data_IF_041261392132
#
_entry.id   IF_041261392132
#
_cell.length_a   1.000
_cell.length_b   1.000
_cell.length_c   1.000
_cell.angle_alpha   90.00
_cell.angle_beta   90.00
_cell.angle_gamma   90.00
#
_symmetry.space_group_name_H-M   'P 1'
#
loop_
_entity.id
_entity.type
_entity.pdbx_description
1 polymer ?
#
# COMPACT_ATOMS: atom_id res chain seq x y z
N UNK A 1 18.98 2.70 -22.70
CA UNK A 1 18.11 2.65 -21.50
C UNK A 1 16.43 2.13 -22.25
N UNK A 2 15.91 1.43 -21.67
CA UNK A 2 13.77 0.80 -21.80
C UNK A 2 13.26 1.74 -21.25
N UNK A 3 12.48 2.86 -22.11
CA UNK A 3 11.43 3.84 -21.50
C UNK A 3 10.10 3.14 -22.34
N UNK A 4 9.29 2.89 -21.02
CA UNK A 4 7.89 2.40 -21.14
C UNK A 4 7.27 4.23 -20.86
N UNK A 5 6.47 4.14 -22.01
CA UNK A 5 5.51 5.36 -22.08
C UNK A 5 3.87 4.85 -22.36
N UNK A 6 2.93 5.78 -22.21
CA UNK A 6 1.52 5.73 -22.67
C UNK A 6 1.57 5.42 -24.29
N UNK A 7 2.64 5.39 -24.88
CA UNK A 7 2.21 5.68 -26.64
C UNK A 7 3.68 4.05 -27.04
N UNK A 8 3.69 3.49 -26.09
CA UNK A 8 4.68 2.42 -26.44
C UNK A 8 6.08 2.42 -25.55
N UNK A 9 6.77 1.36 -26.08
CA UNK A 9 8.17 1.45 -25.31
C UNK A 9 9.36 1.53 -26.27
N UNK A 10 10.26 2.22 -26.06
CA UNK A 10 11.25 2.82 -26.43
C UNK A 10 12.71 2.52 -25.97
N UNK A 11 13.81 2.26 -26.85
CA UNK A 11 15.19 2.20 -26.73
C UNK A 11 15.76 3.39 -27.38
N UNK A 12 16.15 4.15 -25.98
CA UNK A 12 17.10 5.37 -25.90
C UNK A 12 18.38 4.77 -26.05
N UNK A 13 19.40 5.50 -25.95
CA UNK A 13 21.57 5.90 -25.62
C UNK A 13 20.95 6.54 -24.81
N UNK A 14 21.02 6.63 -23.43
CA UNK A 14 21.37 7.70 -22.47
C UNK A 14 22.73 8.35 -22.42
N UNK A 15 23.47 9.47 -22.11
CA UNK A 15 24.30 10.29 -22.26
C UNK A 15 24.37 10.50 -20.37
N UNK A 16 24.93 10.41 -19.85
CA UNK A 16 24.90 10.66 -18.45
C UNK A 16 26.00 11.89 -18.27
N UNK A 17 25.52 12.56 -17.58
CA UNK A 17 26.24 13.90 -16.94
C UNK A 17 27.11 13.52 -16.09
N UNK A 18 28.32 13.81 -16.67
CA UNK A 18 29.76 14.26 -15.49
C UNK A 18 30.44 15.10 -14.53
N UNK A 19 29.62 16.19 -14.71
CA UNK A 19 30.43 17.42 -14.46
C UNK A 19 30.00 16.46 -12.97
N UNK A 20 31.73 17.93 -12.28
CA UNK A 20 32.12 17.78 -10.77
C UNK A 20 30.57 17.89 -9.88
N UNK A 21 29.65 18.59 -10.27
CA UNK A 21 28.10 18.65 -9.77
C UNK A 21 27.22 17.95 -10.00
N UNK A 22 27.41 16.98 -10.98
CA UNK A 22 26.34 16.33 -11.36
C UNK A 22 25.66 15.18 -10.20
N UNK A 23 24.51 15.08 -10.17
CA UNK A 23 23.23 13.78 -9.18
C UNK A 23 23.49 12.75 -9.56
N UNK A 24 23.21 12.02 -8.84
CA UNK A 24 23.48 10.66 -9.28
C UNK A 24 22.37 9.80 -10.56
N UNK A 25 22.65 8.82 -10.92
CA UNK A 25 21.59 9.09 -12.57
C UNK A 25 20.58 8.96 -12.28
N UNK A 26 19.98 8.17 -10.95
CA UNK A 26 18.55 7.64 -11.03
C UNK A 26 17.90 9.57 -10.62
N UNK A 27 18.70 10.37 -10.13
CA UNK A 27 18.06 11.69 -10.03
C UNK A 27 18.04 12.68 -11.32
N UNK A 28 19.14 12.35 -12.31
CA UNK A 28 19.55 13.09 -13.39
C UNK A 28 17.68 12.30 -14.04
N UNK A 29 17.56 10.93 -13.77
CA UNK A 29 16.34 10.57 -14.65
C UNK A 29 14.97 10.68 -14.11
N UNK A 30 14.84 11.20 -12.59
CA UNK A 30 13.98 11.49 -12.24
C UNK A 30 13.64 13.55 -12.26
N UNK A 31 14.52 14.24 -12.28
CA UNK A 31 14.56 15.51 -12.28
C UNK A 31 14.46 16.36 -13.33
N UNK A 32 15.25 15.42 -13.91
CA UNK A 32 15.92 16.26 -15.76
C UNK A 32 14.96 15.94 -16.96
N UNK A 33 14.68 14.41 -16.68
CA UNK A 33 13.70 13.74 -17.53
C UNK A 33 12.68 13.25 -17.45
N UNK A 34 12.10 13.54 -16.33
CA UNK A 34 10.64 12.99 -15.77
C UNK A 34 10.68 11.15 -15.79
N UNK A 35 11.61 10.42 -15.58
CA UNK A 35 11.53 8.96 -16.03
C UNK A 35 11.75 8.72 -14.60
N UNK A 36 10.88 7.76 -14.39
CA UNK A 36 11.19 6.95 -12.61
C UNK A 36 11.69 5.40 -13.33
N UNK A 37 13.56 5.41 -12.70
CA UNK A 37 13.94 4.07 -13.03
C UNK A 37 13.15 3.00 -11.96
N UNK A 38 13.24 2.24 -12.87
CA UNK A 38 13.20 0.71 -12.44
C UNK A 38 13.94 0.01 -11.25
N UNK A 39 15.23 0.60 -10.92
CA UNK A 39 16.48 0.29 -10.40
C UNK A 39 17.25 1.72 -10.06
N UNK A 40 17.70 2.48 -8.92
CA UNK A 40 18.54 3.22 -8.57
C UNK A 40 19.85 2.90 -8.66
N UNK A 41 21.04 1.94 -8.62
CA UNK A 41 22.26 1.64 -9.04
C UNK A 41 22.23 1.47 -10.62
N UNK A 42 21.76 1.15 -11.00
CA UNK A 42 22.35 1.03 -12.95
C UNK A 42 20.82 0.80 -13.46
N UNK A 43 19.97 1.80 -13.64
CA UNK A 43 18.94 1.75 -14.29
C UNK A 43 19.02 1.43 -16.00
N UNK A 44 18.18 0.12 -16.07
CA UNK A 44 17.96 -0.13 -17.91
C UNK A 44 16.45 -0.38 -18.10
N UNK A 45 15.77 -0.20 -17.44
CA UNK A 45 14.24 0.41 -17.50
C UNK A 45 14.09 1.94 -17.02
N UNK A 46 13.35 2.80 -17.38
CA UNK A 46 12.23 3.81 -16.87
C UNK A 46 11.32 3.51 -17.44
N UNK A 47 10.11 4.45 -16.27
CA UNK A 47 8.82 4.53 -16.62
C UNK A 47 8.61 6.28 -17.12
N UNK A 48 7.79 6.44 -17.76
CA UNK A 48 7.80 7.91 -17.28
C UNK A 48 6.49 8.20 -16.50
N UNK A 49 6.12 9.08 -16.02
CA UNK A 49 5.28 9.47 -14.64
C UNK A 49 4.15 9.41 -15.23
N UNK A 50 4.00 9.92 -16.66
CA UNK A 50 2.61 9.87 -17.63
C UNK A 50 1.78 8.06 -17.56
N UNK A 51 2.79 7.62 -17.44
CA UNK A 51 2.45 5.74 -17.84
C UNK A 51 2.10 5.05 -16.46
N UNK A 52 2.82 5.70 -15.43
CA UNK A 52 2.71 5.44 -14.01
C UNK A 52 0.97 5.74 -13.52
N UNK A 53 0.61 7.29 -13.98
CA UNK A 53 -0.38 7.66 -13.26
C UNK A 53 -1.36 7.07 -14.19
N UNK A 54 -1.37 7.11 -15.55
CA UNK A 54 -2.37 6.03 -16.62
C UNK A 54 -2.05 4.47 -15.96
N UNK A 55 -1.40 3.93 -15.40
CA UNK A 55 -1.66 2.57 -15.03
C UNK A 55 -2.25 2.33 -13.24
N UNK A 56 -1.97 3.87 -12.90
CA UNK A 56 -2.72 3.89 -11.26
C UNK A 56 -4.33 4.37 -11.46
N UNK A 57 -4.50 4.87 -12.49
CA UNK A 57 -5.97 5.09 -12.93
C UNK A 57 -6.53 3.64 -13.61
N UNK A 58 -5.94 3.23 -14.58
CA UNK A 58 -6.67 1.88 -15.13
C UNK A 58 -6.53 0.58 -14.29
N UNK A 59 -5.65 1.07 -12.89
CA UNK A 59 -5.78 0.03 -11.80
C UNK A 59 -7.15 0.00 -11.30
N UNK A 60 -7.19 1.48 -10.70
CA UNK A 60 -8.38 1.82 -9.70
C UNK A 60 -9.97 1.67 -10.62
N UNK A 61 -10.08 2.05 -11.65
CA UNK A 61 -11.33 2.38 -12.06
C UNK A 61 -11.52 1.61 -12.65
N UNK A 62 -10.98 0.85 -13.83
CA UNK A 62 -11.18 -0.23 -15.01
C UNK A 62 -10.71 -1.53 -14.31
N UNK A 63 -10.38 -1.81 -12.89
CA UNK A 63 -9.44 -2.87 -12.05
C UNK A 63 -8.21 -3.60 -13.11
N UNK A 64 -7.85 -2.97 -13.78
CA UNK A 64 -7.22 -3.47 -14.75
C UNK A 64 -5.88 -4.23 -14.25
N UNK A 65 -5.94 -5.51 -14.32
CA UNK A 65 -4.78 -6.19 -14.15
C UNK A 65 -3.40 -5.49 -14.61
N UNK A 66 -1.94 -5.83 -13.98
CA UNK A 66 -0.80 -5.23 -14.42
C UNK A 66 -0.14 -5.84 -15.77
N UNK A 67 -0.28 -7.11 -15.45
CA UNK A 67 -0.35 -8.43 -16.70
C UNK A 67 -1.39 -7.37 -17.84
N UNK A 68 -2.55 -6.68 -18.23
CA UNK A 68 -3.58 -6.71 -19.18
C UNK A 68 -2.97 -5.39 -19.42
N UNK A 69 -2.60 -4.25 -18.57
CA UNK A 69 -1.97 -3.34 -18.71
C UNK A 69 -0.58 -3.01 -20.07
N UNK A 70 0.36 -4.15 -19.16
CA UNK A 70 1.50 -4.31 -20.00
C UNK A 70 1.16 -4.99 -21.36
N UNK A 71 0.38 -5.54 -21.26
CA UNK A 71 0.14 -6.22 -23.00
C UNK A 71 -0.77 -5.12 -24.03
N UNK A 72 -1.45 -4.28 -23.12
CA UNK A 72 -1.94 -3.35 -23.73
C UNK A 72 -1.29 -2.04 -24.52
N UNK A 73 0.31 -1.93 -23.86
CA UNK A 73 1.56 -1.63 -23.74
C UNK A 73 2.34 -2.12 -25.04
N UNK A 74 2.30 -3.39 -24.79
CA UNK A 74 2.77 -4.08 -26.40
C UNK A 74 2.53 -3.70 -26.92
N UNK A 75 0.66 -3.79 -26.98
CA UNK A 75 0.10 -3.53 -28.50
C UNK A 75 0.41 -2.13 -29.03
N UNK A 76 0.35 -1.60 -28.29
CA UNK A 76 0.36 0.34 -28.69
C UNK A 76 1.46 0.20 -29.30
N UNK A 77 2.38 -0.36 -28.80
CA UNK A 77 3.97 -0.33 -29.02
C UNK A 77 4.05 -1.17 -30.50
N UNK A 78 3.83 -2.17 -30.70
CA UNK A 78 3.55 -2.91 -32.29
C UNK A 78 2.59 -3.89 -31.79
N UNK A 79 1.23 -3.15 -33.09
CA UNK A 79 0.44 -4.00 -33.35
C UNK A 79 0.47 -5.73 -33.80
N UNK A 80 0.98 -5.61 -34.48
CA UNK A 80 1.22 -6.61 -35.44
C UNK A 80 2.60 -7.77 -34.76
N UNK A 81 3.18 -7.16 -34.09
CA UNK A 81 3.93 -8.38 -33.22
C UNK A 81 4.47 -7.97 -31.67
N UNK A 82 3.26 -7.68 -30.74
CA UNK A 82 3.20 -7.74 -29.66
C UNK A 82 4.14 -8.48 -28.70
N UNK A 83 4.32 -9.89 -29.09
CA UNK A 83 5.12 -10.81 -28.28
C UNK A 83 6.89 -10.35 -28.71
N UNK A 84 6.91 -9.25 -29.51
CA UNK A 84 8.25 -8.88 -29.97
C UNK A 84 8.77 -7.94 -28.96
N UNK A 85 7.88 -6.96 -28.10
CA UNK A 85 8.35 -6.44 -27.12
C UNK A 85 8.71 -6.21 -25.96
N UNK A 86 9.66 -5.82 -25.63
CA UNK A 86 10.32 -5.94 -24.23
C UNK A 86 9.25 -6.45 -22.99
N UNK A 87 9.20 -7.26 -22.44
CA UNK A 87 8.87 -7.41 -21.33
C UNK A 87 9.20 -6.63 -20.32
N UNK A 88 8.40 -6.02 -19.88
CA UNK A 88 8.23 -5.09 -18.71
C UNK A 88 7.75 -4.72 -16.91
N UNK A 89 7.22 -6.39 -17.16
CA UNK A 89 5.88 -6.07 -16.48
C UNK A 89 6.60 -6.38 -15.15
N UNK A 90 7.71 -7.10 -14.61
CA UNK A 90 8.01 -7.16 -13.30
C UNK A 90 8.85 -5.67 -13.04
N UNK A 91 9.11 -4.80 -13.85
CA UNK A 91 9.56 -3.75 -13.46
C UNK A 91 8.40 -3.00 -12.84
N UNK A 92 7.75 -2.85 -13.49
CA UNK A 92 5.94 -2.10 -13.28
C UNK A 92 5.30 -2.83 -12.05
N UNK A 93 5.59 -3.75 -11.70
CA UNK A 93 4.88 -4.07 -10.36
C UNK A 93 5.89 -3.89 -9.13
N UNK A 94 7.42 -3.31 -9.35
CA UNK A 94 7.96 -2.53 -8.53
C UNK A 94 7.77 -1.50 -8.50
N UNK A 95 8.29 -0.07 -9.46
CA UNK A 95 7.86 0.83 -9.73
C UNK A 95 6.61 1.58 -9.68
N UNK A 96 5.19 0.35 -10.32
CA UNK A 96 3.95 1.10 -9.34
C UNK A 96 3.71 1.08 -7.87
N UNK A 97 4.45 -0.05 -7.52
CA UNK A 97 4.44 0.12 -5.86
C UNK A 97 5.15 1.68 -4.94
N UNK A 98 6.04 1.82 -5.84
CA UNK A 98 7.46 3.12 -5.47
C UNK A 98 6.58 3.98 -5.57
N UNK A 99 5.59 4.05 -6.72
CA UNK A 99 5.17 5.05 -7.56
C UNK A 99 4.05 5.74 -6.12
N UNK A 100 3.42 4.77 -5.54
CA UNK A 100 2.11 4.99 -4.93
C UNK A 100 2.72 5.53 -3.56
N UNK A 101 3.86 5.07 -3.26
CA UNK A 101 4.45 5.27 -1.82
C UNK A 101 4.80 6.51 -1.97
N UNK A 102 5.49 7.36 -2.99
CA UNK A 102 5.84 8.30 -3.00
C UNK A 102 5.37 9.27 -3.18
N UNK A 103 3.74 8.72 -3.67
CA UNK A 103 2.15 10.07 -3.74
C UNK A 103 1.62 10.20 -2.02
N UNK A 104 1.91 8.94 -1.38
CA UNK A 104 1.72 9.14 -0.03
C UNK A 104 2.64 9.85 0.90
N UNK A 105 3.21 9.78 0.80
CA UNK A 105 4.28 10.75 1.39
C UNK A 105 4.30 12.13 1.21
N UNK A 106 4.03 12.72 -0.64
CA UNK A 106 3.90 13.61 -0.89
C UNK A 106 2.51 14.16 -0.14
N UNK A 107 1.51 13.47 0.06
CA UNK A 107 0.39 13.72 0.32
C UNK A 107 0.06 13.94 2.12
N UNK A 108 1.26 13.34 2.61
CA UNK A 108 1.34 13.31 4.00
C UNK A 108 2.20 14.76 4.30
N UNK A 109 2.88 15.45 3.92
CA UNK A 109 3.49 16.58 3.72
C UNK A 109 4.79 16.22 4.29
N UNK A 110 5.19 14.77 4.46
CA UNK A 110 6.52 14.20 4.85
C UNK A 110 8.04 14.90 4.47
N UNK A 111 7.92 15.29 3.40
CA UNK A 111 8.93 16.05 2.97
C UNK A 111 9.23 17.77 3.21
N UNK A 112 8.37 18.29 3.60
CA UNK A 112 8.35 19.71 4.18
C UNK A 112 8.34 19.90 5.28
N UNK A 113 7.31 19.28 6.41
CA UNK A 113 7.22 20.30 7.41
C UNK A 113 7.16 18.96 8.15
N UNK A 114 7.87 17.76 8.21
CA UNK A 114 7.73 16.57 9.50
C UNK A 114 9.33 15.82 9.29
N UNK A 115 9.22 15.19 10.97
CA UNK A 115 10.39 14.24 11.15
C UNK A 115 10.82 13.52 10.09
N UNK A 116 12.27 13.04 9.73
CA UNK A 116 12.70 12.31 8.47
C UNK A 116 11.79 10.70 8.46
N UNK A 117 11.08 10.19 9.56
CA UNK A 117 10.19 9.36 9.88
C UNK A 117 8.45 9.64 10.06
N UNK A 118 8.09 9.00 9.44
CA UNK A 118 6.51 9.38 10.01
C UNK A 118 6.20 8.41 10.87
N UNK A 119 5.30 9.66 11.98
CA UNK A 119 4.87 8.03 12.79
C UNK A 119 3.97 7.11 12.71
N UNK A 120 3.13 6.68 13.53
CA UNK A 120 2.78 5.54 13.13
C UNK A 120 1.49 5.80 12.80
N UNK A 121 0.81 4.99 11.39
CA UNK A 121 -0.11 5.63 10.62
C UNK A 121 -0.25 7.12 10.55
N UNK A 122 0.98 7.96 10.51
CA UNK A 122 0.83 9.33 10.14
C UNK A 122 0.66 9.75 8.43
N UNK A 123 1.16 8.33 7.70
CA UNK A 123 0.81 8.83 6.29
C UNK A 123 -0.85 8.39 5.89
N UNK A 124 -1.65 7.54 6.29
CA UNK A 124 -3.01 7.89 6.64
C UNK A 124 -3.67 8.67 6.62
N UNK A 125 -4.69 8.91 5.72
CA UNK A 125 -5.93 9.97 5.66
C UNK A 125 -7.08 9.36 6.91
N UNK A 126 -7.26 10.08 7.81
CA UNK A 126 -8.23 9.78 8.69
C UNK A 126 -9.89 10.49 8.09
N UNK A 127 -10.74 10.26 9.26
CA UNK A 127 -12.17 11.31 8.44
C UNK A 127 -11.67 12.62 9.37
N UNK A 128 -11.73 14.04 7.98
CA UNK A 128 -11.96 15.11 8.56
C UNK A 128 -12.92 15.56 9.65
N UNK A 129 -14.59 14.84 9.35
CA UNK A 129 -15.73 15.22 10.27
C UNK A 129 -15.17 14.02 11.30
N UNK A 130 -14.36 13.52 11.46
CA UNK A 130 -14.67 12.76 12.93
C UNK A 130 -13.99 13.72 13.98
N UNK A 131 -13.99 13.04 15.41
CA UNK A 131 -13.46 14.32 16.45
C UNK A 131 -12.21 14.01 16.58
N UNK A 132 -11.18 14.95 16.61
CA UNK A 132 -9.31 14.07 16.43
C UNK A 132 -8.99 15.23 17.15
N UNK A 133 -8.62 14.93 18.66
CA UNK A 133 -7.86 15.42 19.69
C UNK A 133 -6.81 15.87 18.89
N UNK A 134 -6.54 17.33 19.90
CA UNK A 134 -5.40 18.32 19.38
C UNK A 134 -5.47 18.70 17.71
N UNK A 135 -6.80 18.51 16.92
CA UNK A 135 -6.66 18.61 15.29
C UNK A 135 -7.65 19.60 15.06
N UNK A 136 -9.20 18.93 15.37
CA UNK A 136 -9.97 19.64 15.43
C UNK A 136 -10.69 19.42 16.53
N UNK A 137 -10.64 19.18 17.68
CA UNK A 137 -11.23 19.25 18.82
C UNK A 137 -10.24 19.86 19.94
N UNK A 138 -10.57 20.43 21.08
CA UNK A 138 -9.69 20.86 22.24
C UNK A 138 -8.97 19.48 22.89
N UNK A 139 -7.97 19.36 23.53
CA UNK A 139 -7.50 18.71 24.44
C UNK A 139 -8.16 17.72 25.57
N UNK A 140 -8.27 17.11 26.26
CA UNK A 140 -9.76 16.47 26.46
C UNK A 140 -9.38 16.68 28.20
N UNK A 141 -8.44 17.65 28.58
CA UNK A 141 -8.59 18.46 29.55
C UNK A 141 -9.66 19.56 29.68
N UNK A 142 -9.90 20.38 28.68
CA UNK A 142 -10.55 21.76 28.41
C UNK A 142 -12.37 21.17 28.04
N UNK A 143 -12.36 19.46 27.98
CA UNK A 143 -13.62 18.89 28.06
C UNK A 143 -14.42 19.10 29.06
N UNK A 144 -15.95 19.81 28.59
CA UNK A 144 -16.95 20.03 29.72
C UNK A 144 -17.49 18.21 30.20
N UNK A 145 -17.50 18.05 31.11
CA UNK A 145 -18.17 16.43 31.52
C UNK A 145 -19.21 16.43 30.50
N UNK A 146 -20.37 17.13 30.16
CA UNK A 146 -21.72 16.94 29.50
C UNK A 146 -21.13 16.70 28.41
N UNK A 147 -19.95 17.68 27.72
CA UNK A 147 -19.94 17.49 26.31
C UNK A 147 -18.89 16.05 25.61
N UNK A 148 -18.23 15.46 26.72
CA UNK A 148 -17.53 14.41 26.45
C UNK A 148 -17.98 13.09 25.60
N UNK A 149 -19.62 12.90 24.92
CA UNK A 149 -20.17 12.16 24.37
C UNK A 149 -20.03 12.61 22.60
N UNK A 150 -20.08 13.91 22.21
CA UNK A 150 -19.57 14.85 21.34
C UNK A 150 -18.04 14.88 20.81
N UNK A 151 -17.39 14.39 21.65
CA UNK A 151 -15.70 14.45 21.29
C UNK A 151 -15.95 12.77 21.12
N UNK A 152 -16.32 12.04 21.17
CA UNK A 152 -16.22 10.31 20.92
C UNK A 152 -16.31 10.22 19.05
N UNK A 153 -15.05 9.70 18.88
CA UNK A 153 -15.55 9.16 17.32
C UNK A 153 -16.13 8.02 17.62
N UNK A 154 -17.31 7.57 16.90
CA UNK A 154 -18.29 6.34 16.91
C UNK A 154 -17.27 5.43 15.90
N UNK A 155 -16.52 4.32 16.08
CA UNK A 155 -15.62 3.33 15.08
C UNK A 155 -16.19 2.23 15.38
N UNK A 156 -16.27 1.42 14.08
CA UNK A 156 -17.20 0.35 13.29
C UNK A 156 -15.57 -0.85 13.50
N UNK A 157 -16.20 -1.84 13.48
CA UNK A 157 -14.85 -2.61 13.16
C UNK A 157 -15.40 -4.11 12.71
N UNK A 158 -15.12 -4.16 11.35
CA UNK A 158 -14.88 -5.46 10.76
C UNK A 158 -13.96 -6.45 9.75
N UNK A 159 -14.47 -7.43 9.55
CA UNK A 159 -13.57 -8.44 8.99
C UNK A 159 -13.42 -9.12 7.52
N UNK A 160 -12.82 -8.83 6.80
CA UNK A 160 -12.85 -9.31 5.31
C UNK A 160 -11.81 -10.78 5.67
N UNK A 161 -12.72 -11.77 5.49
CA UNK A 161 -11.78 -13.68 5.49
C UNK A 161 -11.33 -13.86 3.68
N UNK A 162 -11.60 -13.01 2.82
CA UNK A 162 -11.43 -13.35 1.48
C UNK A 162 -9.86 -12.56 1.22
N UNK A 163 -9.85 -11.77 1.62
CA UNK A 163 -8.67 -10.77 1.75
C UNK A 163 -7.56 -11.73 1.97
N UNK A 164 -6.85 -13.31 1.83
CA UNK A 164 -5.74 -13.80 2.15
C UNK A 164 -4.73 -13.34 1.67
N UNK A 165 -3.98 -13.82 1.97
CA UNK A 165 -2.34 -14.06 1.44
C UNK A 165 -1.49 -15.03 1.96
N UNK A 166 -0.65 -15.31 0.51
CA UNK A 166 -0.37 -16.09 0.92
C UNK A 166 1.39 -16.28 1.06
N UNK A 167 1.61 -17.60 1.81
CA UNK A 167 3.08 -17.58 2.25
C UNK A 167 4.11 -17.22 0.76
N UNK A 168 4.86 -16.26 0.95
CA UNK A 168 5.99 -15.96 0.37
C UNK A 168 7.01 -17.12 0.30
N UNK A 169 7.15 -17.45 -1.05
CA UNK A 169 8.67 -18.44 -0.62
C UNK A 169 9.74 -17.90 -0.27
N UNK A 170 9.92 -16.25 -0.61
CA UNK A 170 11.12 -15.78 0.11
C UNK A 170 11.06 -14.62 0.89
N UNK A 171 10.65 -15.23 2.10
CA UNK A 171 10.26 -14.03 2.77
C UNK A 171 10.91 -12.58 3.12
N UNK A 172 12.71 -13.32 3.21
CA UNK A 172 13.31 -11.83 3.18
C UNK A 172 13.50 -10.85 1.94
N UNK A 173 12.67 -11.31 0.89
CA UNK A 173 12.91 -10.58 -0.20
C UNK A 173 11.33 -9.58 -0.18
N UNK A 174 10.44 -9.58 0.66
CA UNK A 174 9.55 -8.78 1.21
C UNK A 174 9.57 -7.59 2.33
N UNK A 175 10.09 -6.93 1.48
CA UNK A 175 10.48 -5.18 1.62
C UNK A 175 8.99 -4.18 2.14
N UNK A 176 8.67 -4.50 3.03
CA UNK A 176 7.42 -3.26 3.10
C UNK A 176 8.15 -1.65 2.91
N UNK A 177 7.58 -1.15 1.87
CA UNK A 177 7.74 0.36 1.68
C UNK A 177 7.17 1.19 2.95
N UNK A 178 6.46 0.59 3.92
CA UNK A 178 5.22 1.88 4.60
C UNK A 178 4.55 0.78 5.62
N UNK A 179 6.06 0.05 5.94
CA UNK A 179 5.18 -0.70 7.27
C UNK A 179 4.83 -0.02 8.73
N UNK A 180 3.06 -0.05 9.15
CA UNK A 180 3.01 0.63 10.22
C UNK A 180 3.13 2.04 9.91
N UNK A 181 3.10 2.46 8.82
CA UNK A 181 2.96 3.90 8.66
C UNK A 181 1.57 4.20 7.95
N UNK A 182 1.18 3.66 7.26
CA UNK A 182 -0.24 3.80 7.09
C UNK A 182 -1.43 3.12 7.71
N UNK A 183 -2.57 2.75 7.19
CA UNK A 183 -3.39 1.95 7.94
C UNK A 183 -3.58 0.96 8.84
N UNK A 184 -2.48 -0.37 8.21
CA UNK A 184 -1.90 -1.44 8.83
C UNK A 184 -1.24 -1.15 9.70
N UNK A 185 -1.36 -2.07 10.98
CA UNK A 185 -0.51 -1.96 12.23
C UNK A 185 1.42 -2.23 11.53
N UNK A 186 1.97 -2.06 12.23
CA UNK A 186 3.70 -2.57 12.38
C UNK A 186 3.89 -3.70 12.58
N UNK A 187 3.85 -4.88 11.72
CA UNK A 187 4.49 -6.39 11.68
C UNK A 187 4.79 -6.93 13.04
N UNK A 188 6.27 -5.94 13.43
CA UNK A 188 6.96 -6.55 14.55
C UNK A 188 6.28 -6.73 15.68
N UNK A 189 5.33 -5.43 16.64
CA UNK A 189 4.87 -5.12 17.20
C UNK A 189 3.57 -6.62 17.41
N UNK A 190 3.13 -6.60 16.49
CA UNK A 190 2.07 -7.28 16.18
C UNK A 190 2.02 -8.75 16.24
N UNK A 191 3.35 -8.96 15.40
CA UNK A 191 3.83 -10.52 15.80
C UNK A 191 3.84 -10.77 17.72
N UNK A 192 4.48 -9.79 18.00
CA UNK A 192 4.59 -10.29 20.04
C UNK A 192 3.52 -10.13 20.45
N UNK A 193 2.60 -9.20 20.07
CA UNK A 193 1.13 -9.18 20.34
C UNK A 193 0.07 -10.89 20.27
N UNK A 194 0.46 -10.99 18.77
CA UNK A 194 -0.18 -12.59 18.45
C UNK A 194 0.69 -13.41 19.05
N UNK A 195 1.72 -13.69 20.41
CA UNK A 195 2.11 -14.39 21.10
C UNK A 195 1.85 -14.55 22.29
N UNK A 196 0.99 -13.88 22.71
CA UNK A 196 0.26 -13.16 24.24
C UNK A 196 -1.04 -13.43 24.34
N UNK A 197 -1.16 -13.22 22.96
CA UNK A 197 -2.99 -13.05 22.99
C UNK A 197 -3.70 -14.24 23.43
N UNK A 198 -4.32 -14.37 24.67
CA UNK A 198 -5.00 -15.34 25.05
C UNK A 198 -6.11 -16.25 23.82
N UNK A 199 -5.68 -17.07 23.49
CA UNK A 199 -6.53 -18.34 22.32
C UNK A 199 -8.22 -18.68 23.23
N UNK A 200 -8.88 -17.55 23.62
CA UNK A 200 -10.63 -17.95 23.73
C UNK A 200 -11.28 -17.71 22.32
N UNK A 201 -11.80 -19.32 22.18
CA UNK A 201 -12.73 -19.35 21.46
C UNK A 201 -13.35 -20.43 22.12
N UNK A 202 -14.55 -20.37 22.75
CA UNK A 202 -15.64 -21.51 22.95
C UNK A 202 -16.10 -22.07 21.61
N UNK A 203 -15.45 -23.41 21.05
CA UNK A 203 -16.74 -24.20 20.19
C UNK A 203 -18.20 -23.69 20.49
N UNK A 204 -19.01 -23.06 19.31
CA UNK A 204 -20.28 -22.99 19.08
C UNK A 204 -20.78 -24.39 19.08
N UNK A 205 -21.81 -24.71 19.94
CA UNK A 205 -22.63 -26.40 19.92
C UNK A 205 -23.59 -26.21 19.02
N UNK A 206 -24.01 -25.01 18.15
CA UNK A 206 -24.82 -25.12 17.62
C UNK A 206 -24.66 -25.63 16.39
N UNK A 207 -25.85 -25.71 15.44
CA UNK A 207 -25.34 -26.35 13.97
C UNK A 207 -25.52 -25.06 12.85
N UNK A 208 -25.99 -24.54 13.13
CA UNK A 208 -26.00 -23.28 12.34
C UNK A 208 -24.99 -22.37 12.45
N UNK A 209 -23.60 -22.35 13.25
CA UNK A 209 -22.64 -21.65 13.07
C UNK A 209 -21.34 -22.77 12.89
N UNK A 210 -21.91 -23.93 12.11
CA UNK A 210 -20.83 -24.40 11.02
C UNK A 210 -19.59 -23.38 10.05
N UNK A 211 -20.54 -22.11 9.76
CA UNK A 211 -19.50 -21.87 9.08
C UNK A 211 -18.22 -20.53 10.09
N UNK A 212 -18.64 -20.13 11.03
CA UNK A 212 -17.62 -20.10 12.03
C UNK A 212 -16.40 -21.35 12.49
N UNK A 213 -17.38 -22.26 12.73
CA UNK A 213 -16.69 -23.09 13.02
C UNK A 213 -15.29 -23.88 11.94
N UNK A 214 -15.70 -23.45 10.69
CA UNK A 214 -14.88 -23.97 9.88
C UNK A 214 -13.51 -22.89 9.28
N UNK A 215 -14.45 -21.53 9.68
CA UNK A 215 -13.48 -20.76 9.25
C UNK A 215 -12.25 -20.32 9.75
N UNK A 216 -12.35 -21.10 10.88
CA UNK A 216 -11.02 -21.25 12.11
C UNK A 216 -10.21 -22.24 11.71
N UNK A 217 -10.19 -23.15 10.67
CA UNK A 217 -9.15 -24.09 10.28
C UNK A 217 -8.40 -23.64 9.99
N UNK A 218 -6.42 -24.01 10.30
CA UNK A 218 -5.78 -23.47 9.89
C UNK A 218 -5.69 -23.60 8.57
N UNK A 219 -4.69 -22.73 7.58
CA UNK A 219 -4.32 -23.02 6.48
C UNK A 219 -2.91 -23.06 6.29
N UNK A 220 -2.23 -23.95 6.45
CA UNK A 220 -0.33 -24.10 6.57
C UNK A 220 0.11 -23.37 5.21
N UNK A 221 -0.80 -22.76 4.22
CA UNK A 221 -0.33 -22.34 2.87
C UNK A 221 -0.42 -20.42 3.15
N UNK A 222 -1.09 -20.16 4.22
CA UNK A 222 -1.62 -19.07 4.40
C UNK A 222 -0.45 -18.17 5.52
N UNK A 223 -0.25 -17.16 5.07
CA UNK A 223 0.21 -16.29 6.56
C UNK A 223 -0.56 -15.17 6.78
N UNK A 224 -1.79 -14.83 6.19
CA UNK A 224 -2.60 -14.59 6.46
C UNK A 224 -4.09 -14.85 5.77
N UNK A 225 -5.19 -15.30 6.57
CA UNK A 225 -6.49 -15.65 6.60
C UNK A 225 -7.71 -14.75 6.11
N UNK A 226 -7.26 -13.18 6.40
CA UNK A 226 -8.52 -12.44 6.45
C UNK A 226 -7.89 -10.83 6.30
N UNK A 227 -8.51 -9.85 7.09
CA UNK A 227 -8.32 -8.57 7.79
C UNK A 227 -9.23 -8.14 8.14
N UNK A 228 -9.01 -7.61 9.65
CA UNK A 228 -9.35 -6.77 10.77
C UNK A 228 -9.39 -5.31 10.36
N UNK A 229 -10.38 -4.68 10.38
CA UNK A 229 -9.90 -3.08 9.85
C UNK A 229 -11.40 -2.13 10.91
N UNK A 230 -10.69 -1.22 11.74
CA UNK A 230 -11.62 -0.54 12.25
C UNK A 230 -11.72 0.80 11.11
N UNK A 231 -13.12 1.36 10.66
CA UNK A 231 -13.88 2.65 10.89
C UNK A 231 -14.13 3.53 11.08
N UNK A 232 -14.46 4.68 10.89
CA UNK A 232 -15.38 5.32 11.37
C UNK A 232 -17.02 5.15 10.78
N UNK A 233 -17.40 4.90 11.69
CA UNK A 233 -19.01 4.41 11.48
C UNK A 233 -20.10 5.39 10.82
N UNK A 234 -19.52 6.65 10.26
CA UNK A 234 -20.53 7.48 10.16
C UNK A 234 -20.35 8.14 8.56
N UNK A 235 -18.57 7.74 8.47
CA UNK A 235 -18.29 8.62 6.87
C UNK A 235 -17.30 7.34 6.27
N UNK A 236 -17.48 5.75 6.85
CA UNK A 236 -16.35 4.58 6.50
C UNK A 236 -14.84 4.70 6.14
N UNK A 237 -14.33 5.96 6.82
CA UNK A 237 -12.50 6.53 6.46
C UNK A 237 -12.17 5.34 7.45
N UNK A 238 -11.20 4.43 7.05
CA UNK A 238 -10.24 3.43 7.89
C UNK A 238 -9.74 4.35 8.85
N UNK A 239 -9.53 3.79 9.79
CA UNK A 239 -8.90 4.63 11.35
C UNK A 239 -7.17 4.07 10.76
N UNK A 240 -6.57 5.00 10.88
CA UNK A 240 -5.16 4.93 10.47
C UNK A 240 -4.50 3.74 11.83
N UNK A 241 -3.32 2.73 11.49
CA UNK A 241 -2.68 2.07 12.25
C UNK A 241 -3.76 1.01 13.12
N UNK A 242 -4.73 0.70 12.53
CA UNK A 242 -5.89 -0.42 13.53
C UNK A 242 -6.34 -1.32 12.03
N UNK A 243 -5.89 -1.55 11.00
CA UNK A 243 -5.72 -2.25 10.09
C UNK A 243 -4.77 -3.79 10.46
N UNK A 244 -5.19 -4.97 10.67
CA UNK A 244 -4.26 -6.18 11.18
C UNK A 244 -4.94 -7.74 10.51
N UNK A 245 -3.82 -8.22 10.30
CA UNK A 245 -3.55 -9.74 9.55
C UNK A 245 -4.37 -10.65 10.63
N UNK A 246 -5.54 -11.32 10.07
CA UNK A 246 -6.22 -12.59 11.04
C UNK A 246 -5.41 -14.02 10.59
N UNK A 247 -4.45 -14.43 11.71
CA UNK A 247 -4.34 -15.52 11.71
C UNK A 247 -4.77 -16.96 11.40
N UNK A 248 -6.31 -16.86 11.97
CA UNK A 248 -7.26 -18.16 11.78
C UNK A 248 -8.51 -17.31 12.21
N UNK A 249 -9.19 -17.47 11.13
CA UNK A 249 -10.77 -16.77 10.69
C UNK A 249 -10.65 -15.44 11.22
N UNK A 250 -11.30 -14.84 12.07
CA UNK A 250 -11.36 -13.21 12.67
C UNK A 250 -9.88 -13.70 13.87
N UNK A 251 -9.35 -14.48 14.06
CA UNK A 251 -8.07 -14.35 15.13
C UNK A 251 -6.58 -13.79 14.53
#
# INVERSE_FOLDING_TARGET
>A
LTIVASTGIFKHSIRWCHCAKSSKRFVQLLLCAKLFPASFKNPKTAFTFEVLDQFQLDALECKTAAMNFMSKIGRVTDEVFPSRVPDCYRELLRVSRQWRDIHNRIRAGDVHDRPDVPADGGLALFCPACPQIGINIPPEIEWKADDRLLYRPQLVSDGNMKLVHQLQKRPEDDVSLSDGEMFIVKRAPYAKHLVNAPQRQPKSKCSNHRAQNHGNLNRNHLDSTGKGACACARHGAFVPHCMVDFQKGER
#
